data_IF_303923338782
#
_entry.id   IF_303923338782
#
_cell.length_a   1.000
_cell.length_b   1.000
_cell.length_c   1.000
_cell.angle_alpha   90.00
_cell.angle_beta   90.00
_cell.angle_gamma   90.00
#
_symmetry.space_group_name_H-M   'P 1'
#
loop_
_entity.id
_entity.type
_entity.pdbx_description
1 polymer ?
#
# COMPACT_ATOMS: atom_id res chain seq x y z
N UNK A 1 -50.72 54.89 -12.87
CA UNK A 1 -51.02 53.71 -12.47
C UNK A 1 -49.41 52.80 -13.09
N UNK A 2 -49.07 52.05 -12.53
CA UNK A 2 -47.89 51.33 -12.26
C UNK A 2 -47.74 50.51 -12.95
N UNK A 3 -46.45 49.71 -13.45
CA UNK A 3 -45.50 48.50 -13.70
C UNK A 3 -44.48 49.04 -14.88
N UNK A 4 -43.58 49.04 -14.66
CA UNK A 4 -42.53 47.84 -13.87
C UNK A 4 -41.85 46.91 -15.42
N UNK A 5 -40.55 47.30 -16.13
CA UNK A 5 -39.75 46.61 -16.35
C UNK A 5 -39.43 45.33 -16.64
N UNK A 6 -39.22 44.58 -18.00
CA UNK A 6 -38.49 43.09 -18.17
C UNK A 6 -37.45 43.60 -19.19
N UNK A 7 -36.14 43.65 -18.65
CA UNK A 7 -35.01 43.50 -19.64
C UNK A 7 -34.58 41.59 -19.44
N UNK A 8 -34.66 41.15 -20.75
CA UNK A 8 -34.40 39.95 -20.73
C UNK A 8 -32.69 39.99 -21.13
N UNK A 9 -32.32 39.09 -20.08
CA UNK A 9 -30.97 38.76 -19.81
C UNK A 9 -30.81 37.21 -20.42
N UNK A 10 -30.27 36.81 -21.74
CA UNK A 10 -30.24 35.45 -22.03
C UNK A 10 -28.80 35.24 -21.21
N UNK A 11 -28.87 34.27 -19.91
CA UNK A 11 -27.65 33.87 -19.42
C UNK A 11 -27.36 32.37 -20.28
N UNK A 12 -26.18 32.62 -20.88
CA UNK A 12 -25.62 31.55 -21.54
C UNK A 12 -25.39 30.58 -20.57
N UNK A 13 -25.93 28.97 -20.92
CA UNK A 13 -25.46 28.00 -19.99
C UNK A 13 -23.90 27.69 -20.65
N UNK A 14 -22.47 27.84 -20.54
CA UNK A 14 -21.51 27.09 -20.52
C UNK A 14 -21.40 25.63 -19.48
N UNK A 15 -21.73 24.85 -20.34
CA UNK A 15 -21.57 23.43 -20.08
C UNK A 15 -19.91 23.15 -19.54
N UNK A 16 -19.32 23.24 -18.38
CA UNK A 16 -18.17 22.93 -18.51
C UNK A 16 -17.65 21.30 -18.27
N UNK A 17 -17.53 20.50 -19.73
CA UNK A 17 -16.87 19.44 -19.16
C UNK A 17 -15.83 19.17 -18.19
N UNK A 18 -15.65 19.06 -17.23
CA UNK A 18 -14.60 18.72 -16.51
C UNK A 18 -14.17 17.20 -17.49
N UNK A 19 -12.85 17.62 -17.91
CA UNK A 19 -12.18 16.27 -18.42
C UNK A 19 -12.11 15.24 -17.27
N UNK A 20 -12.30 14.04 -16.76
CA UNK A 20 -11.78 12.94 -16.37
C UNK A 20 -10.29 13.06 -16.61
N UNK A 21 -9.92 13.24 -15.83
CA UNK A 21 -8.16 12.72 -15.94
C UNK A 21 -7.95 10.99 -15.80
N UNK A 22 -8.29 10.16 -16.24
CA UNK A 22 -7.77 8.88 -16.22
C UNK A 22 -6.87 8.75 -16.77
N UNK A 23 -6.24 8.85 -15.38
CA UNK A 23 -4.24 8.23 -15.49
C UNK A 23 -4.96 6.52 -15.54
N UNK A 24 -4.34 6.06 -16.62
CA UNK A 24 -4.12 4.84 -17.22
C UNK A 24 -2.86 4.57 -16.10
N UNK A 25 -3.03 3.62 -15.02
CA UNK A 25 -2.30 3.05 -14.17
C UNK A 25 -2.17 1.61 -14.91
N UNK A 26 -0.89 1.49 -15.31
CA UNK A 26 -0.05 0.43 -15.81
C UNK A 26 0.22 0.05 -14.49
N UNK A 27 -0.13 -1.86 -14.56
CA UNK A 27 0.36 -2.31 -12.83
C UNK A 27 1.98 -3.74 -13.93
N UNK A 28 2.81 -3.26 -12.82
CA UNK A 28 3.63 -4.29 -12.90
C UNK A 28 3.13 -5.68 -12.17
N UNK A 29 2.85 -6.51 -13.16
CA UNK A 29 1.88 -7.84 -12.30
C UNK A 29 2.49 -9.12 -12.72
N UNK A 30 3.18 -9.78 -12.05
CA UNK A 30 3.66 -11.08 -12.23
C UNK A 30 3.01 -12.18 -11.11
N UNK A 31 3.23 -13.46 -11.69
CA UNK A 31 2.84 -14.35 -11.11
C UNK A 31 1.32 -14.55 -9.71
N UNK A 32 0.72 -13.14 -10.40
CA UNK A 32 -0.23 -12.68 -9.65
C UNK A 32 -0.38 -11.91 -8.50
N UNK A 33 0.57 -11.37 -8.75
CA UNK A 33 1.31 -10.49 -7.67
C UNK A 33 1.52 -8.79 -8.53
N UNK A 34 1.08 -7.41 -7.61
CA UNK A 34 1.39 -6.29 -8.43
C UNK A 34 2.24 -6.03 -7.71
N UNK A 35 3.22 -5.38 -8.17
CA UNK A 35 4.79 -4.74 -7.70
C UNK A 35 4.29 -3.29 -7.46
N UNK A 36 4.68 -2.27 -6.64
CA UNK A 36 4.37 -1.07 -6.20
C UNK A 36 5.73 -0.67 -5.99
N UNK A 37 5.61 0.97 -6.09
CA UNK A 37 6.86 1.31 -5.77
C UNK A 37 7.42 1.06 -4.17
N UNK A 38 7.34 0.61 -4.17
CA UNK A 38 8.02 -0.18 -1.99
C UNK A 38 8.66 -1.08 -2.31
N UNK A 39 8.27 -1.56 -0.87
CA UNK A 39 9.20 -3.23 -0.30
C UNK A 39 7.58 -3.96 -0.23
N UNK A 40 6.60 -3.02 -0.10
CA UNK A 40 5.54 -4.07 -0.41
C UNK A 40 4.39 -4.70 -1.69
N UNK A 41 3.86 -5.61 -1.62
CA UNK A 41 3.70 -5.82 -3.08
C UNK A 41 2.38 -6.50 -2.78
N UNK A 42 1.19 -6.51 -3.69
CA UNK A 42 -0.25 -7.05 -3.19
C UNK A 42 -0.37 -8.24 -4.00
N UNK A 43 -0.64 -9.08 -2.85
CA UNK A 43 -1.25 -10.18 -3.41
C UNK A 43 -2.57 -9.84 -3.81
N UNK A 44 -3.70 -9.77 -3.51
CA UNK A 44 -4.92 -9.20 -3.45
C UNK A 44 -5.14 -8.24 -2.62
N UNK A 45 -6.59 -7.21 -3.58
CA UNK A 45 -7.20 -7.87 -4.42
C UNK A 45 -6.34 -7.67 -5.66
N UNK A 46 -7.24 -8.16 -6.86
CA UNK A 46 -6.75 -7.60 -7.96
C UNK A 46 -7.18 -6.77 -8.80
N UNK A 47 -6.26 -5.89 -9.72
CA UNK A 47 -7.27 -4.45 -9.79
C UNK A 47 -8.54 -4.70 -10.70
N UNK A 48 -9.51 -3.78 -10.27
CA UNK A 48 -10.55 -3.83 -11.06
C UNK A 48 -11.78 -4.55 -10.46
N UNK A 49 -10.94 -5.18 -9.10
CA UNK A 49 -12.14 -6.31 -8.69
C UNK A 49 -13.48 -5.66 -7.93
N UNK A 50 -14.82 -6.32 -8.61
CA UNK A 50 -15.33 -6.79 -7.43
C UNK A 50 -15.84 -6.75 -5.98
N UNK A 51 -15.45 -5.85 -5.13
CA UNK A 51 -15.49 -6.44 -3.77
C UNK A 51 -16.99 -6.14 -3.02
N UNK A 52 -17.07 -6.50 -1.81
CA UNK A 52 -18.82 -6.75 -1.17
C UNK A 52 -18.01 -7.56 -0.13
N UNK A 53 -19.09 -8.57 0.71
CA UNK A 53 -18.93 -9.34 1.98
C UNK A 53 -19.08 -8.27 3.10
N UNK A 54 -18.88 -9.30 4.19
CA UNK A 54 -18.94 -8.24 5.37
C UNK A 54 -17.44 -7.35 5.71
N UNK A 55 -16.13 -7.85 5.38
CA UNK A 55 -15.09 -7.39 5.49
C UNK A 55 -14.18 -7.08 3.93
N UNK A 56 -13.55 -6.42 3.59
CA UNK A 56 -12.25 -6.06 2.65
C UNK A 56 -11.41 -6.82 3.28
N UNK A 57 -10.98 -7.63 2.39
CA UNK A 57 -9.53 -8.38 2.66
C UNK A 57 -8.38 -7.70 1.38
N UNK A 58 -7.15 -7.45 2.33
CA UNK A 58 -6.11 -6.82 1.18
C UNK A 58 -4.71 -8.22 1.68
N UNK A 59 -4.40 -8.14 0.83
CA UNK A 59 -3.04 -8.87 1.19
C UNK A 59 -1.74 -8.63 0.77
N UNK A 60 -1.12 -8.27 1.44
CA UNK A 60 0.34 -7.57 1.11
C UNK A 60 1.62 -8.49 1.60
N UNK A 61 2.68 -8.72 0.97
CA UNK A 61 4.04 -9.15 1.24
C UNK A 61 4.69 -8.37 1.04
N UNK A 62 5.18 -7.71 2.77
CA UNK A 62 5.99 -7.02 3.05
C UNK A 62 7.67 -7.50 3.52
N UNK A 63 7.93 -8.50 2.67
CA UNK A 63 9.61 -9.26 2.28
C UNK A 63 9.87 -8.89 1.48
N UNK A 64 9.49 -7.91 0.63
CA UNK A 64 10.24 -7.69 -0.65
C UNK A 64 10.18 -9.01 -1.87
N UNK A 65 9.27 -9.84 -1.53
CA UNK A 65 9.95 -10.81 -2.71
C UNK A 65 11.03 -11.54 -1.92
N UNK A 66 11.04 -11.74 -0.82
CA UNK A 66 11.80 -12.63 0.17
C UNK A 66 13.29 -11.89 0.60
N UNK A 67 13.53 -10.25 -0.60
CA UNK A 67 14.61 -10.31 0.17
C UNK A 67 14.87 -8.80 1.39
N UNK A 68 13.88 -8.17 2.25
CA UNK A 68 13.83 -7.65 3.20
C UNK A 68 13.63 -8.44 4.47
N UNK A 69 13.98 -8.78 5.06
CA UNK A 69 14.28 -9.54 6.37
C UNK A 69 12.97 -9.18 7.21
N UNK A 70 12.38 -9.50 7.71
CA UNK A 70 10.98 -9.24 8.43
C UNK A 70 11.56 -8.81 9.86
N UNK A 71 10.11 -7.77 10.49
CA UNK A 71 10.83 -7.32 11.77
C UNK A 71 11.10 -8.41 12.75
N UNK A 72 11.44 -7.62 14.02
CA UNK A 72 11.82 -6.21 14.24
C UNK A 72 13.15 -6.23 13.58
N UNK A 73 13.43 -4.81 13.47
CA UNK A 73 14.61 -4.47 12.30
C UNK A 73 15.53 -3.71 13.73
N UNK A 74 16.62 -4.37 13.19
CA UNK A 74 18.28 -3.50 13.89
C UNK A 74 17.92 -2.37 13.47
N UNK A 75 17.75 -1.32 14.75
CA UNK A 75 17.70 -0.09 14.93
C UNK A 75 18.71 0.78 13.62
N UNK A 76 19.67 0.51 13.37
CA UNK A 76 20.37 1.05 12.01
C UNK A 76 20.40 0.15 11.05
N UNK A 77 19.42 -0.57 10.91
CA UNK A 77 19.27 -1.46 9.34
C UNK A 77 19.04 -0.36 8.57
N UNK A 78 19.90 -0.65 7.64
CA UNK A 78 19.46 0.53 6.54
C UNK A 78 18.73 0.31 5.32
N UNK A 79 17.81 -1.08 5.27
CA UNK A 79 16.31 -1.18 5.05
C UNK A 79 15.04 -1.94 6.03
N UNK A 80 14.39 -1.18 6.11
CA UNK A 80 13.22 -1.70 6.42
C UNK A 80 11.92 -0.47 6.38
N UNK A 81 10.88 -1.55 6.56
CA UNK A 81 9.80 -0.67 6.78
C UNK A 81 9.53 0.08 8.05
N UNK A 82 8.62 1.53 8.00
CA UNK A 82 8.48 2.46 9.14
C UNK A 82 7.11 1.74 9.25
N UNK A 83 6.26 2.33 8.25
CA UNK A 83 4.62 2.01 8.55
C UNK A 83 3.99 1.82 6.91
N UNK A 84 2.78 1.29 7.08
CA UNK A 84 2.50 0.46 5.89
C UNK A 84 1.02 1.39 6.50
N UNK A 85 0.89 2.37 5.72
CA UNK A 85 -0.99 3.37 5.74
C UNK A 85 -1.87 2.93 4.32
N UNK A 86 -2.99 2.54 4.94
CA UNK A 86 -4.20 2.21 3.95
C UNK A 86 -5.18 3.03 4.11
N UNK A 87 -5.33 3.76 2.68
CA UNK A 87 -7.23 4.55 2.60
C UNK A 87 -7.78 3.51 1.17
N UNK A 88 -9.16 4.07 1.59
CA UNK A 88 -10.24 3.79 0.81
C UNK A 88 -10.88 5.13 0.20
N UNK A 89 -10.67 5.51 -1.17
CA UNK A 89 -10.87 6.49 -1.35
C UNK A 89 -11.76 6.83 -2.73
N UNK A 90 -12.55 7.91 -3.63
CA UNK A 90 -13.10 7.83 -4.15
C UNK A 90 -13.64 9.29 -4.62
N UNK A 91 -12.75 9.76 -5.73
CA UNK A 91 -12.97 11.30 -5.57
C UNK A 91 -14.57 11.48 -6.32
N UNK A 92 -14.80 10.29 -7.07
CA UNK A 92 -16.41 10.53 -7.72
C UNK A 92 -17.05 10.80 -6.42
N UNK A 93 -17.25 10.13 -5.22
CA UNK A 93 -18.14 9.80 -3.83
C UNK A 93 -17.63 10.78 -3.17
N UNK A 94 -16.51 11.60 -3.32
CA UNK A 94 -15.93 12.63 -1.97
C UNK A 94 -15.96 11.66 -0.78
N UNK A 95 -15.77 10.69 -0.97
CA UNK A 95 -14.82 9.97 0.13
C UNK A 95 -13.48 9.42 0.10
N UNK A 96 -13.36 9.43 1.38
CA UNK A 96 -11.76 9.02 1.89
C UNK A 96 -11.81 7.99 3.41
N UNK A 97 -11.95 7.00 3.20
CA UNK A 97 -11.78 6.57 4.65
C UNK A 97 -10.43 6.08 5.07
N UNK A 98 -10.33 6.00 6.40
CA UNK A 98 -8.82 5.25 6.82
C UNK A 98 -9.28 3.39 6.99
N UNK A 99 -8.51 3.30 6.12
CA UNK A 99 -8.56 1.37 6.81
C UNK A 99 -7.15 1.43 8.05
N UNK A 100 -5.84 1.60 8.16
CA UNK A 100 -5.39 1.53 8.59
C UNK A 100 -4.47 2.63 8.69
N UNK A 101 -4.06 3.42 9.78
CA UNK A 101 -2.97 4.74 10.12
C UNK A 101 -2.15 4.34 11.30
N UNK A 102 -1.72 2.98 11.27
CA UNK A 102 -0.35 2.67 11.86
C UNK A 102 -0.41 2.90 13.91
N UNK A 103 -1.90 3.73 14.04
CA UNK A 103 -1.97 4.23 15.32
C UNK A 103 -3.34 3.49 16.22
N UNK A 104 -4.11 2.92 15.74
CA UNK A 104 -5.56 2.93 16.02
C UNK A 104 -5.16 0.98 16.97
N UNK A 105 -5.54 1.28 18.20
CA UNK A 105 -5.35 -0.05 18.74
C UNK A 105 -6.98 -0.30 19.37
N UNK A 106 -7.66 -1.19 19.31
CA UNK A 106 -8.61 -2.28 19.40
C UNK A 106 -9.72 -0.99 19.54
N UNK A 107 -10.82 -0.80 19.09
CA UNK A 107 -12.26 0.18 19.46
C UNK A 107 -11.85 1.22 18.34
N UNK A 108 -11.23 1.45 17.77
CA UNK A 108 -11.29 2.84 16.91
C UNK A 108 -11.43 1.90 15.15
N UNK A 109 -12.42 2.32 14.53
CA UNK A 109 -12.81 1.79 13.32
C UNK A 109 -11.37 1.29 12.11
N UNK A 110 -10.38 1.75 12.08
CA UNK A 110 -9.38 1.80 11.51
C UNK A 110 -8.70 0.83 12.24
N UNK A 111 -8.00 -0.27 11.25
CA UNK A 111 -7.17 -1.21 12.15
C UNK A 111 -5.53 -0.10 12.54
N UNK A 112 -5.18 -1.14 13.70
CA UNK A 112 -3.50 -0.39 14.20
C UNK A 112 -2.33 -1.07 12.63
N UNK A 113 -1.17 -0.63 13.59
CA UNK A 113 -0.04 -0.87 12.48
C UNK A 113 0.34 -2.64 12.26
N UNK A 114 -0.04 -2.52 10.85
CA UNK A 114 -0.75 -3.82 10.01
C UNK A 114 0.92 -5.13 10.43
N UNK A 115 2.45 -4.07 10.40
CA UNK A 115 3.31 -4.57 10.59
C UNK A 115 3.39 -5.61 11.83
N UNK A 116 2.72 -5.08 12.81
CA UNK A 116 2.52 -5.85 14.34
C UNK A 116 1.70 -7.29 14.01
N UNK A 117 0.89 -7.20 13.69
CA UNK A 117 -0.18 -8.27 12.52
C UNK A 117 0.86 -9.36 12.29
N UNK A 118 -0.07 -10.24 12.16
CA UNK A 118 0.66 -12.02 12.01
C UNK A 118 2.11 -11.81 12.07
N UNK A 119 3.10 -12.07 13.51
CA UNK A 119 4.35 -11.62 13.62
C UNK A 119 5.05 -12.82 12.88
N UNK A 120 6.17 -12.73 11.92
CA UNK A 120 7.12 -13.54 11.80
C UNK A 120 6.30 -13.88 10.44
N UNK A 121 5.12 -13.85 9.53
CA UNK A 121 4.41 -13.86 8.41
C UNK A 121 4.85 -12.79 7.35
N UNK A 122 5.44 -13.21 6.16
CA UNK A 122 5.52 -12.61 4.90
C UNK A 122 4.71 -11.36 4.58
N UNK A 123 3.59 -12.33 4.41
CA UNK A 123 2.04 -11.60 4.17
C UNK A 123 1.44 -11.64 4.88
N UNK A 124 0.81 -10.01 5.11
CA UNK A 124 -0.32 -9.29 5.64
C UNK A 124 -1.74 -9.39 5.66
N UNK A 125 -2.02 -9.92 6.13
CA UNK A 125 -3.86 -9.89 5.99
C UNK A 125 -4.69 -9.07 6.53
N UNK A 126 -5.31 -7.77 5.44
CA UNK A 126 -5.40 -6.58 6.48
C UNK A 126 -7.27 -7.05 6.19
N UNK A 127 -7.63 -6.82 7.25
CA UNK A 127 -9.16 -7.78 7.47
C UNK A 127 -10.19 -6.37 8.31
N UNK A 128 -10.94 -5.44 6.96
CA UNK A 128 -11.78 -4.29 7.97
C UNK A 128 -12.98 -4.32 6.90
N UNK A 129 -13.52 -4.36 8.28
CA UNK A 129 -15.42 -3.93 7.83
C UNK A 129 -15.58 -2.64 7.53
N UNK A 130 -16.44 -2.91 6.36
CA UNK A 130 -17.26 -1.91 5.55
C UNK A 130 -17.84 -1.08 6.42
N UNK A 131 -17.27 0.33 6.20
CA UNK A 131 -18.36 0.83 6.76
C UNK A 131 -20.14 0.94 6.29
N UNK A 132 -20.80 1.87 7.43
CA UNK A 132 -22.43 1.84 6.87
C UNK A 132 -22.99 2.27 5.77
N UNK A 133 -22.13 3.27 5.32
CA UNK A 133 -22.54 3.92 4.08
C UNK A 133 -22.72 2.99 2.62
N UNK A 134 -21.40 1.93 2.68
CA UNK A 134 -21.56 0.97 1.55
C UNK A 134 -22.42 -0.15 1.90
N UNK A 135 -23.25 -0.24 2.69
CA UNK A 135 -24.07 -1.12 3.16
C UNK A 135 -25.03 -1.34 1.65
N UNK A 136 -25.65 -2.68 1.02
CA UNK A 136 -26.25 -3.15 0.05
C UNK A 136 -25.99 -3.59 -1.26
N UNK A 137 -26.51 -3.88 -2.09
CA UNK A 137 -26.32 -4.71 -3.15
C UNK A 137 -26.12 -4.01 -4.72
N UNK A 138 -25.39 -4.15 -5.69
CA UNK A 138 -24.82 -3.42 -6.67
C UNK A 138 -24.46 -2.52 -6.89
N UNK A 139 -23.70 -1.49 -8.16
CA UNK A 139 -23.50 -0.22 -7.93
C UNK A 139 -23.41 0.30 -9.53
N UNK A 140 -23.55 1.48 -9.46
CA UNK A 140 -24.00 2.33 -10.69
C UNK A 140 -25.17 1.85 -11.51
N UNK A 141 -25.87 0.69 -11.33
CA UNK A 141 -27.25 0.58 -12.35
C UNK A 141 -28.64 0.84 -11.23
N UNK A 142 -28.88 1.94 -11.35
CA UNK A 142 -30.40 2.44 -10.99
C UNK A 142 -31.23 2.55 -9.96
N UNK A 143 -30.06 2.54 -8.64
CA UNK A 143 -30.71 3.43 -7.00
C UNK A 143 -29.95 4.54 -6.84
N UNK A 144 -30.33 5.63 -6.97
CA UNK A 144 -29.86 6.85 -6.40
C UNK A 144 -28.34 7.46 -5.85
N UNK A 145 -28.04 8.65 -4.99
CA UNK A 145 -26.90 8.08 -4.83
C UNK A 145 -26.34 7.70 -2.94
N UNK A 146 -25.90 6.04 -3.97
CA UNK A 146 -25.07 5.89 -3.17
C UNK A 146 -23.89 6.20 -3.01
N UNK A 147 -23.05 5.37 -2.11
CA UNK A 147 -21.84 5.97 -1.53
C UNK A 147 -20.85 4.85 -2.72
N UNK A 148 -21.66 3.56 -3.13
CA UNK A 148 -21.30 2.75 -3.63
C UNK A 148 -20.69 3.06 -5.15
N UNK A 149 -19.84 2.63 -5.91
CA UNK A 149 -19.02 2.68 -6.81
C UNK A 149 -17.51 2.13 -7.11
N UNK A 150 -17.07 3.06 -7.74
CA UNK A 150 -15.79 2.84 -8.00
C UNK A 150 -14.74 3.46 -7.10
N UNK A 151 -13.45 2.63 -6.09
CA UNK A 151 -12.82 3.51 -5.66
C UNK A 151 -11.58 2.99 -5.68
N UNK A 152 -10.40 3.47 -4.96
CA UNK A 152 -8.94 2.95 -5.07
C UNK A 152 -8.52 2.29 -3.72
N UNK A 153 -8.12 1.63 -3.31
CA UNK A 153 -7.29 1.51 -2.32
C UNK A 153 -6.08 2.04 -2.41
N UNK A 154 -5.56 2.74 -1.49
CA UNK A 154 -4.85 3.98 -1.84
C UNK A 154 -3.48 3.42 -0.28
N UNK A 155 -2.44 2.45 -0.83
CA UNK A 155 -0.90 1.79 -0.33
C UNK A 155 -0.13 3.44 -0.12
N UNK A 156 0.28 3.33 1.15
CA UNK A 156 1.35 4.63 1.27
C UNK A 156 2.48 3.70 2.30
N UNK A 157 3.38 3.79 1.71
CA UNK A 157 4.51 3.43 2.76
C UNK A 157 5.34 4.57 2.90
N UNK A 158 5.84 4.36 4.06
CA UNK A 158 6.88 4.86 4.57
C UNK A 158 8.48 4.10 5.04
N UNK A 159 9.37 3.95 4.41
CA UNK A 159 10.41 2.74 4.04
C UNK A 159 11.76 3.52 4.21
N UNK A 160 12.99 3.02 4.78
CA UNK A 160 13.98 3.17 4.33
C UNK A 160 14.91 1.82 3.25
N UNK A 161 15.09 2.34 2.10
CA UNK A 161 15.81 1.61 1.12
C UNK A 161 17.69 1.98 1.24
N UNK A 162 18.48 1.02 1.98
CA UNK A 162 19.79 1.28 1.73
C UNK A 162 20.55 2.74 2.22
N UNK A 163 19.99 2.51 3.16
CA UNK A 163 19.91 4.39 3.86
C UNK A 163 19.50 5.43 3.91
N UNK A 164 18.56 5.35 2.10
CA UNK A 164 17.87 6.71 1.97
C UNK A 164 15.71 6.38 2.61
N UNK A 165 15.47 7.20 3.33
CA UNK A 165 14.17 7.20 3.63
C UNK A 165 13.16 7.47 2.14
N UNK A 166 11.87 7.25 2.03
CA UNK A 166 11.01 7.12 0.87
C UNK A 166 9.90 7.18 1.77
N UNK A 167 9.04 7.97 1.08
CA UNK A 167 7.44 7.64 1.07
C UNK A 167 6.66 7.19 -0.22
N UNK A 168 5.57 6.89 -0.52
CA UNK A 168 5.68 6.22 -1.94
C UNK A 168 4.16 6.41 -1.76
N UNK A 169 3.44 6.19 -2.91
CA UNK A 169 1.64 6.02 -2.84
C UNK A 169 1.60 5.42 -4.16
N UNK A 170 0.41 4.26 -3.24
CA UNK A 170 0.13 3.00 -5.25
C UNK A 170 -1.43 3.26 -4.34
N UNK A 171 -1.98 3.36 -5.59
CA UNK A 171 -3.75 3.20 -5.97
C UNK A 171 -3.96 2.06 -6.53
N UNK A 172 -4.63 1.32 -6.22
CA UNK A 172 -5.35 0.17 -6.82
C UNK A 172 -6.82 0.54 -6.81
N UNK A 173 -7.02 0.66 -8.00
CA UNK A 173 -8.63 0.68 -8.70
C UNK A 173 -9.62 -0.64 -7.91
N UNK A 174 -10.47 -0.48 -7.70
CA UNK A 174 -12.05 -1.58 -7.48
C UNK A 174 -13.05 -1.10 -7.75
N UNK A 175 -13.99 -2.10 -7.27
CA UNK A 175 -15.55 -1.72 -7.69
C UNK A 175 -16.06 -2.21 -6.40
N UNK A 176 -16.99 -1.47 -5.55
CA UNK A 176 -17.46 -1.42 -4.63
C UNK A 176 -18.89 -1.85 -4.93
N UNK A 177 -19.18 -3.23 -5.44
CA UNK A 177 -20.75 -3.62 -6.25
C UNK A 177 -21.19 -4.94 -5.77
N UNK A 178 -20.20 -5.57 -5.00
CA UNK A 178 -21.04 -6.88 -4.91
C UNK A 178 -21.71 -6.47 -3.13
N UNK A 179 -22.46 -7.92 -3.01
CA UNK A 179 -23.82 -7.08 -1.46
C UNK A 179 -22.44 -7.17 -0.20
N UNK A 180 -22.71 -6.04 0.47
CA UNK A 180 -22.50 -6.13 1.83
C UNK A 180 -23.74 -5.41 2.67
N UNK A 181 -23.67 -6.92 3.18
CA UNK A 181 -25.36 -7.04 4.03
C UNK A 181 -24.62 -5.59 5.27
N UNK A 182 -26.18 -5.31 6.08
CA UNK A 182 -26.35 -4.20 7.01
C UNK A 182 -25.92 -5.52 8.19
N UNK A 183 -25.22 -4.60 8.94
CA UNK A 183 -24.93 -5.34 10.62
C UNK A 183 -24.43 -3.79 11.87
N UNK A 184 -25.33 -3.43 12.71
CA UNK A 184 -25.02 -3.02 13.97
C UNK A 184 -23.70 -2.50 14.44
N UNK A 185 -22.28 -3.60 14.15
CA UNK A 185 -21.18 -3.22 14.38
C UNK A 185 -20.45 -2.82 13.29
N UNK A 186 -21.08 -2.22 12.31
CA UNK A 186 -20.16 -1.08 10.94
C UNK A 186 -20.03 -0.02 11.62
N UNK A 187 -19.19 0.66 11.10
CA UNK A 187 -18.58 2.10 11.66
C UNK A 187 -19.38 2.81 10.82
N UNK A 188 -19.93 3.99 11.23
CA UNK A 188 -20.19 5.34 11.28
C UNK A 188 -18.84 6.05 9.09
N UNK A 189 -19.73 5.89 8.44
CA UNK A 189 -18.66 6.41 6.89
C UNK A 189 -18.11 7.88 7.79
N UNK A 190 -18.97 8.57 8.21
CA UNK A 190 -18.59 9.83 9.04
C UNK A 190 -17.07 9.57 9.80
N UNK A 191 -17.19 8.91 11.34
CA UNK A 191 -16.16 7.95 11.68
C UNK A 191 -15.07 7.84 11.05
N UNK A 192 -15.15 7.73 9.74
CA UNK A 192 -13.52 7.17 9.15
C UNK A 192 -13.18 8.07 8.08
N UNK A 193 -14.54 8.90 7.48
CA UNK A 193 -13.97 9.69 6.70
C UNK A 193 -12.85 10.52 6.64
N UNK A 194 -11.96 11.23 6.19
CA UNK A 194 -11.24 12.18 6.16
C UNK A 194 -11.22 13.46 4.79
N UNK A 195 -10.76 14.28 5.14
CA UNK A 195 -10.43 15.27 4.43
C UNK A 195 -9.93 14.84 2.30
N UNK A 196 -10.53 15.14 1.65
CA UNK A 196 -10.03 14.66 0.54
C UNK A 196 -9.05 15.63 0.33
N UNK A 197 -7.77 15.29 -0.19
CA UNK A 197 -6.61 15.80 -0.65
C UNK A 197 -6.87 15.92 -2.79
N UNK A 198 -6.54 17.29 -3.04
CA UNK A 198 -6.35 17.18 -4.59
C UNK A 198 -5.41 16.25 -4.71
N UNK A 199 -5.27 15.93 -6.28
CA UNK A 199 -3.93 15.55 -6.75
C UNK A 199 -3.11 15.87 -6.63
N UNK A 200 -2.42 17.11 -6.92
CA UNK A 200 -1.34 17.65 -6.49
C UNK A 200 -1.26 17.66 -5.06
N UNK A 201 -1.69 17.91 -4.21
CA UNK A 201 -1.15 17.81 -2.90
C UNK A 201 -0.67 16.59 -2.62
N UNK A 202 -1.64 15.20 -3.21
CA UNK A 202 -0.96 13.81 -3.18
C UNK A 202 0.37 13.84 -3.78
N UNK A 203 0.61 14.63 -4.91
CA UNK A 203 1.78 14.67 -5.34
C UNK A 203 3.09 15.12 -4.53
N UNK A 204 2.56 16.38 -4.13
CA UNK A 204 3.32 16.43 -3.34
C UNK A 204 4.07 16.19 -2.02
N UNK A 205 3.05 15.64 -1.57
CA UNK A 205 3.32 14.61 -0.83
C UNK A 205 4.49 13.57 -0.77
N UNK A 206 4.34 13.32 -1.82
CA UNK A 206 5.17 11.95 -2.30
C UNK A 206 6.84 12.26 -3.02
N UNK A 207 7.93 11.25 -2.04
CA UNK A 207 9.39 11.84 -2.45
C UNK A 207 9.76 11.50 -3.99
N UNK A 208 9.04 10.54 -4.34
CA UNK A 208 8.99 10.16 -5.69
C UNK A 208 7.84 10.19 -6.12
N UNK A 209 7.27 10.54 -7.06
CA UNK A 209 6.12 10.59 -7.95
C UNK A 209 6.95 10.24 -9.45
N UNK A 210 6.23 8.85 -9.74
CA UNK A 210 6.64 8.12 -10.45
C UNK A 210 8.15 7.26 -10.13
N UNK A 211 7.95 7.01 -8.83
CA UNK A 211 9.26 5.94 -8.27
C UNK A 211 8.79 4.21 -9.53
N UNK A 212 10.06 4.12 -9.99
CA UNK A 212 10.86 2.80 -10.65
C UNK A 212 9.58 1.71 -9.69
N UNK A 213 8.97 0.69 -9.92
CA UNK A 213 8.51 -0.36 -9.51
C UNK A 213 9.90 -1.16 -9.20
N UNK A 214 9.82 -1.26 -8.22
CA UNK A 214 10.70 -2.36 -7.55
C UNK A 214 10.17 -3.96 -6.92
N UNK A 215 11.72 -4.12 -7.25
CA UNK A 215 11.41 -5.47 -7.08
C UNK A 215 10.66 -6.81 -7.80
N UNK A 216 10.36 -6.63 -8.81
CA UNK A 216 9.80 -7.02 -10.16
C UNK A 216 10.75 -8.06 -10.43
N UNK A 217 10.31 -8.99 -10.99
CA UNK A 217 10.98 -9.94 -12.20
C UNK A 217 11.73 -9.27 -13.20
N UNK A 218 13.18 -9.43 -13.02
CA UNK A 218 14.06 -8.27 -13.45
C UNK A 218 14.20 -7.17 -13.25
N UNK A 219 14.08 -6.12 -12.21
CA UNK A 219 14.42 -5.48 -11.43
C UNK A 219 15.57 -5.97 -10.95
N UNK A 220 16.26 -4.88 -10.50
CA UNK A 220 17.72 -4.93 -9.99
C UNK A 220 18.12 -4.15 -8.71
N UNK A 221 17.09 -3.96 -8.07
CA UNK A 221 16.84 -2.95 -6.94
C UNK A 221 17.01 -4.45 -5.46
N UNK A 222 18.39 -3.76 -5.23
CA UNK A 222 19.33 -4.74 -3.73
C UNK A 222 18.93 -4.13 -2.96
N UNK A 223 18.44 -4.85 -1.65
CA UNK A 223 18.29 -4.91 -0.27
C UNK A 223 19.51 -5.01 0.56
N UNK A 224 20.21 -3.89 1.04
CA UNK A 224 21.16 -3.58 1.96
C UNK A 224 20.33 -4.64 3.40
N UNK A 225 21.31 -5.52 3.78
CA UNK A 225 20.85 -5.80 5.44
C UNK A 225 21.54 -5.55 6.19
N UNK A 226 21.87 -5.22 7.75
CA UNK A 226 22.75 -5.22 8.54
C UNK A 226 23.29 -6.17 9.08
N UNK A 227 24.66 -6.63 8.66
CA UNK A 227 25.20 -8.28 8.36
C UNK A 227 25.20 -8.86 10.07
N UNK A 228 24.30 -9.44 10.12
CA UNK A 228 24.22 -10.84 11.19
C UNK A 228 23.47 -11.42 11.23
N UNK A 229 24.40 -12.65 11.11
CA UNK A 229 23.57 -13.95 10.92
C UNK A 229 21.84 -14.27 10.74
N UNK A 230 21.85 -14.16 9.27
CA UNK A 230 21.05 -14.97 7.98
C UNK A 230 21.56 -16.44 7.79
N UNK A 231 21.11 -17.12 8.02
CA UNK A 231 20.65 -18.58 7.54
C UNK A 231 20.14 -18.52 6.37
N UNK A 232 20.81 -19.36 5.15
CA UNK A 232 19.57 -19.59 3.88
C UNK A 232 18.93 -18.67 2.95
N UNK A 233 19.49 -18.88 1.30
CA UNK A 233 20.27 -20.07 1.31
C UNK A 233 20.36 -19.49 -0.29
N UNK A 234 21.30 -19.26 -1.00
CA UNK A 234 21.79 -18.88 -2.11
C UNK A 234 23.16 -19.18 -2.37
N UNK A 235 23.95 -20.43 -3.14
CA UNK A 235 25.10 -20.33 -4.01
C UNK A 235 26.50 -20.01 -3.62
N UNK A 236 27.33 -19.94 -2.37
CA UNK A 236 28.16 -20.05 -2.21
C UNK A 236 28.95 -21.47 -2.18
N UNK A 237 29.88 -21.61 -3.60
CA UNK A 237 30.68 -22.15 -3.80
C UNK A 237 31.58 -22.56 -3.10
N UNK A 238 31.44 -23.66 -2.12
CA UNK A 238 32.63 -24.46 -1.51
C UNK A 238 33.85 -24.82 -2.37
N UNK A 239 34.53 -23.52 -2.68
CA UNK A 239 36.29 -24.11 -3.10
C UNK A 239 36.49 -22.71 -3.05
N UNK A 240 37.38 -22.25 -1.98
CA UNK A 240 38.47 -21.98 -1.71
C UNK A 240 38.79 -20.89 -0.82
N UNK A 241 39.17 -21.36 0.67
CA UNK A 241 40.00 -20.87 1.44
C UNK A 241 40.60 -22.22 2.33
N UNK A 242 41.69 -22.37 1.59
CA UNK A 242 42.87 -23.67 2.25
C UNK A 242 44.01 -22.86 1.77
N UNK A 243 44.28 -22.07 2.49
CA UNK A 243 46.23 -21.81 1.98
C UNK A 243 46.27 -20.22 3.11
N UNK A 244 47.61 -20.44 3.66
CA UNK A 244 47.96 -19.57 4.45
C UNK A 244 47.47 -19.84 6.42
N UNK A 245 47.82 -20.91 6.57
CA UNK A 245 48.38 -20.80 8.42
C UNK A 245 48.92 -22.02 8.50
N UNK A 246 50.30 -22.23 8.24
CA UNK A 246 51.76 -23.20 8.99
C UNK A 246 52.93 -22.95 8.24
N UNK A 247 53.62 -21.58 8.86
CA UNK A 247 55.43 -22.19 8.72
C UNK A 247 55.55 -20.98 9.92
N UNK A 248 55.48 -21.89 10.53
CA UNK A 248 56.16 -21.35 12.24
C UNK A 248 55.80 -22.10 13.43
N UNK A 249 57.98 -22.72 13.51
CA UNK A 249 58.26 -23.79 14.57
C UNK A 249 58.63 -25.03 15.10
N UNK A 250 59.41 -25.67 13.99
CA UNK A 250 60.10 -26.93 14.49
C UNK A 250 61.77 -26.28 14.57
N UNK A 251 62.33 -26.16 15.42
CA UNK A 251 63.83 -25.71 15.94
C UNK A 251 63.85 -25.86 17.17
N UNK A 252 64.09 -27.01 18.00
CA UNK A 252 65.02 -26.97 19.27
C UNK A 252 64.77 -28.78 19.25
N UNK A 253 65.55 -29.71 19.45
CA UNK A 253 66.68 -30.62 20.31
C UNK A 253 67.43 -31.87 19.37
N UNK A 254 68.22 -31.46 19.14
CA UNK A 254 69.45 -32.32 19.34
C UNK A 254 71.02 -31.44 19.26
N UNK A 255 71.77 -31.46 20.25
CA UNK A 255 72.95 -31.37 20.47
C UNK A 255 73.50 -30.97 21.97
N UNK A 256 74.28 -32.13 22.13
CA UNK A 256 74.98 -32.58 23.48
C UNK A 256 73.99 -33.14 24.83
#
# INVERSE_FOLDING_TARGET
>A
MVSSKSVTAYVGSALLFAARISSATNFTISNGQIFTPGFAIVDAPQPDTPLGGDLIEIALDVSADGRLPLPPYAQDSPSQIHNITIFLFSYDKGRNFTITNGTASANNASLGDIMLQEPGSTVKHVRWTWPDCLVGDGGQQGLGDTDRGVYNISIRQSFRLNGTDYYTIFDLPISVTNSIPSNSDRPSCDALNNPMLSPDEIRASTDIFNAPVMFAPGDATTVQTSSGQGLGSGAATWRTRLCWLGLAGVAAALAM
#
